data_IF_868738343852
#
_entry.id   IF_868738343852
#
_cell.length_a   1.000
_cell.length_b   1.000
_cell.length_c   1.000
_cell.angle_alpha   90.00
_cell.angle_beta   90.00
_cell.angle_gamma   90.00
#
_symmetry.space_group_name_H-M   'P 1'
#
loop_
_entity.id
_entity.type
_entity.pdbx_description
1 polymer ?
#
# COMPACT_ATOMS: atom_id res chain seq x y z
N UNK A 1 -0.42 -9.67 16.02
CA UNK A 1 -0.37 -10.48 15.18
C UNK A 1 1.08 -10.18 14.43
N UNK A 2 2.20 -11.18 14.04
CA UNK A 2 3.32 -11.59 13.96
C UNK A 2 3.74 -11.91 12.64
N UNK A 3 4.67 -11.77 11.88
CA UNK A 3 5.20 -12.21 10.23
C UNK A 3 5.89 -13.64 10.98
N UNK A 4 5.28 -14.50 10.77
CA UNK A 4 6.35 -15.95 11.12
C UNK A 4 7.14 -16.31 9.94
N UNK A 5 6.94 -16.10 8.63
CA UNK A 5 7.61 -16.75 7.08
C UNK A 5 6.88 -15.63 5.99
N UNK A 6 7.72 -15.34 5.41
CA UNK A 6 7.27 -14.79 4.06
C UNK A 6 7.58 -15.51 2.82
N UNK A 7 7.15 -15.68 2.12
CA UNK A 7 7.78 -16.36 0.61
C UNK A 7 7.70 -15.41 -0.94
N UNK A 8 8.97 -15.29 -1.09
CA UNK A 8 8.79 -14.15 -2.36
C UNK A 8 9.16 -14.59 -3.73
N UNK A 9 8.66 -14.59 -5.04
CA UNK A 9 9.27 -15.52 -5.99
C UNK A 9 8.44 -13.85 -7.56
N UNK A 10 9.45 -13.37 -7.83
CA UNK A 10 10.11 -12.46 -8.87
C UNK A 10 9.76 -11.30 -8.86
N UNK A 11 9.86 -10.58 -7.21
CA UNK A 11 9.53 -9.23 -7.02
C UNK A 11 10.76 -8.59 -6.78
N UNK A 12 10.58 -7.38 -7.68
CA UNK A 12 12.06 -6.69 -7.40
C UNK A 12 12.75 -6.96 -8.10
N UNK A 13 14.39 -7.18 -7.35
CA UNK A 13 15.32 -7.53 -7.63
C UNK A 13 15.65 -9.31 -7.18
N UNK A 14 14.90 -9.10 -6.31
CA UNK A 14 14.23 -11.07 -5.60
C UNK A 14 13.78 -12.10 -6.30
N UNK A 15 14.40 -13.25 -6.72
CA UNK A 15 14.06 -14.14 -8.17
C UNK A 15 13.51 -15.10 -6.90
N UNK A 16 13.58 -15.07 -5.82
CA UNK A 16 13.14 -16.25 -4.81
C UNK A 16 13.95 -16.08 -3.90
N UNK A 17 12.82 -15.91 -2.98
CA UNK A 17 13.65 -16.38 -1.23
C UNK A 17 12.42 -16.29 -0.30
N UNK A 18 12.47 -17.29 0.56
CA UNK A 18 11.70 -17.70 1.52
C UNK A 18 12.25 -17.66 2.96
N UNK A 19 11.61 -16.73 4.02
CA UNK A 19 12.27 -16.65 5.04
C UNK A 19 11.75 -16.74 6.49
N UNK A 20 11.88 -17.12 7.44
CA UNK A 20 11.22 -17.14 8.76
C UNK A 20 12.05 -16.00 9.71
N UNK A 21 11.30 -15.81 10.48
CA UNK A 21 11.14 -14.42 11.58
C UNK A 21 11.26 -14.80 13.06
N UNK A 22 12.01 -14.13 13.35
CA UNK A 22 11.80 -14.28 15.14
C UNK A 22 10.37 -13.02 15.45
N UNK A 23 9.87 -13.52 16.34
CA UNK A 23 8.61 -12.99 16.89
C UNK A 23 9.17 -11.35 17.79
N UNK A 24 10.77 -11.11 17.83
CA UNK A 24 11.03 -9.91 18.82
C UNK A 24 11.81 -9.19 17.24
N UNK A 25 13.41 -9.82 17.36
CA UNK A 25 14.71 -8.82 16.56
C UNK A 25 14.67 -9.93 15.70
N UNK A 26 14.47 -9.01 14.39
CA UNK A 26 15.33 -9.49 12.92
C UNK A 26 16.41 -8.88 12.35
N UNK A 27 17.89 -9.26 11.92
CA UNK A 27 18.38 -8.35 11.67
C UNK A 27 18.47 -8.46 10.09
N UNK A 28 18.58 -7.93 9.06
CA UNK A 28 18.91 -8.35 7.55
C UNK A 28 20.45 -7.86 7.31
N UNK A 29 21.03 -8.50 6.70
CA UNK A 29 22.58 -8.05 6.62
C UNK A 29 22.94 -8.66 5.40
N UNK A 30 23.79 -8.12 4.42
CA UNK A 30 24.29 -8.20 3.38
C UNK A 30 24.54 -6.94 2.56
N UNK A 31 25.33 -7.38 1.59
CA UNK A 31 25.67 -6.35 1.02
C UNK A 31 24.83 -5.31 0.19
N UNK A 32 25.37 -4.53 0.03
CA UNK A 32 23.98 -3.13 -1.30
C UNK A 32 24.11 -3.97 -2.58
N UNK A 33 22.74 -3.76 -2.97
CA UNK A 33 21.91 -4.67 -4.18
C UNK A 33 21.38 -5.54 -3.98
N UNK A 34 21.79 -6.29 -2.89
CA UNK A 34 21.40 -7.68 -2.41
C UNK A 34 19.75 -7.70 -2.03
N UNK A 35 18.87 -6.21 -2.64
CA UNK A 35 17.71 -6.67 -2.27
C UNK A 35 17.23 -6.65 -0.91
N UNK A 36 17.80 -6.19 0.38
CA UNK A 36 17.27 -5.97 1.75
C UNK A 36 16.07 -4.94 1.72
N UNK A 37 16.62 -3.73 1.32
CA UNK A 37 15.02 -2.88 1.33
C UNK A 37 13.87 -3.51 0.38
N UNK A 38 13.82 -4.37 -0.44
CA UNK A 38 12.93 -4.90 -1.08
C UNK A 38 12.27 -5.62 -0.56
N UNK A 39 13.22 -6.70 0.57
CA UNK A 39 12.44 -7.44 1.36
C UNK A 39 11.50 -6.66 1.92
N UNK A 40 11.86 -5.53 3.00
CA UNK A 40 11.25 -4.80 4.18
C UNK A 40 10.10 -4.37 3.04
N UNK A 41 10.20 -4.09 2.20
CA UNK A 41 8.93 -3.13 0.56
C UNK A 41 7.92 -4.68 0.31
N UNK A 42 8.75 -5.70 0.74
CA UNK A 42 7.73 -6.87 0.26
C UNK A 42 6.69 -7.04 1.44
N UNK A 43 7.03 -7.08 2.60
CA UNK A 43 6.35 -7.13 3.57
C UNK A 43 5.61 -5.97 3.96
N UNK A 44 5.96 -4.55 3.54
CA UNK A 44 4.84 -3.29 3.05
C UNK A 44 3.54 -3.41 2.71
N UNK A 45 4.15 -4.54 1.28
CA UNK A 45 3.31 -4.57 0.83
C UNK A 45 2.18 -5.36 0.61
N UNK A 46 2.67 -6.50 1.65
CA UNK A 46 1.22 -7.20 2.47
C UNK A 46 0.64 -7.12 3.64
N UNK A 47 1.05 -5.64 4.03
CA UNK A 47 0.46 -4.30 4.57
C UNK A 47 -0.50 -3.94 4.01
N UNK A 48 -0.28 -3.22 2.88
CA UNK A 48 -0.94 -1.82 2.34
C UNK A 48 -1.33 -2.18 0.97
N UNK A 49 -1.06 -3.45 0.54
CA UNK A 49 -1.39 -3.76 -0.85
C UNK A 49 -1.21 -2.80 -1.72
N UNK A 50 0.20 -2.42 -1.43
CA UNK A 50 1.41 -1.48 -2.85
C UNK A 50 2.69 -1.39 -2.27
N UNK A 51 3.53 -1.27 -2.68
CA UNK A 51 5.17 -1.01 -2.88
C UNK A 51 5.08 0.72 -1.75
N UNK A 52 5.88 0.39 -0.86
CA UNK A 52 6.50 1.80 -0.49
C UNK A 52 7.07 3.26 -1.58
N UNK A 53 8.22 1.80 -2.52
CA UNK A 53 9.23 2.85 -2.65
C UNK A 53 8.80 3.24 -4.55
N UNK A 54 7.57 2.27 -4.92
CA UNK A 54 7.22 2.33 -6.39
C UNK A 54 5.11 1.97 -6.33
N UNK A 55 4.57 3.11 -6.80
CA UNK A 55 3.54 3.09 -6.99
C UNK A 55 2.88 2.41 -7.95
N UNK A 56 3.35 1.96 -9.09
CA UNK A 56 3.19 1.17 -10.09
C UNK A 56 3.34 -0.45 -9.98
N UNK A 57 2.56 -1.26 -9.65
CA UNK A 57 2.17 -2.29 -9.28
C UNK A 57 2.98 -3.52 -10.55
N UNK A 58 2.84 -2.67 -11.75
CA UNK A 58 3.68 -4.03 -12.37
C UNK A 58 5.18 -3.58 -12.44
N UNK A 59 5.83 -2.46 -12.25
CA UNK A 59 6.91 -2.54 -11.74
C UNK A 59 7.98 -3.30 -10.84
N UNK A 60 6.98 -3.64 -10.24
CA UNK A 60 7.51 -4.53 -8.90
C UNK A 60 8.01 -5.67 -9.43
N UNK A 61 7.44 -6.08 -10.56
CA UNK A 61 8.03 -7.14 -11.43
C UNK A 61 9.18 -7.66 -11.87
N UNK A 62 9.90 -8.35 -11.07
CA UNK A 62 11.24 -8.59 -11.79
C UNK A 62 11.44 -8.41 -13.16
N UNK A 63 12.80 -7.68 -13.61
CA UNK A 63 13.40 -7.93 -15.09
C UNK A 63 13.06 -9.34 -15.95
N UNK A 64 12.64 -8.99 -16.85
CA UNK A 64 12.20 -10.19 -17.58
C UNK A 64 11.49 -11.20 -17.51
N UNK A 65 10.59 -10.78 -15.96
CA UNK A 65 9.52 -11.70 -15.54
C UNK A 65 8.11 -10.97 -15.92
N UNK A 66 6.71 -12.12 -15.94
CA UNK A 66 5.95 -11.75 -16.47
C UNK A 66 4.81 -11.38 -15.10
N UNK A 67 5.06 -12.18 -14.09
CA UNK A 67 4.47 -12.15 -12.69
C UNK A 67 5.44 -11.92 -11.67
N UNK A 68 5.09 -11.59 -10.24
CA UNK A 68 5.05 -11.88 -9.26
C UNK A 68 4.53 -12.24 -7.98
N UNK A 69 4.91 -13.02 -7.06
CA UNK A 69 3.83 -13.63 -6.22
C UNK A 69 4.64 -13.13 -4.46
N UNK A 70 4.29 -12.80 -3.42
CA UNK A 70 4.48 -12.61 -2.11
C UNK A 70 3.09 -13.06 -1.57
N UNK A 71 3.71 -13.86 -0.35
CA UNK A 71 3.00 -14.73 0.92
C UNK A 71 3.51 -14.26 1.74
N UNK A 72 2.41 -14.16 2.76
CA UNK A 72 3.21 -13.80 4.19
C UNK A 72 2.34 -15.03 5.10
N UNK A 73 3.05 -15.89 5.92
CA UNK A 73 2.61 -16.35 7.09
C UNK A 73 2.61 -15.59 8.08
N UNK A 74 1.81 -15.13 8.99
CA UNK A 74 1.39 -14.76 10.15
C UNK A 74 0.64 -15.82 11.69
N UNK A 75 0.81 -14.81 12.17
CA UNK A 75 0.10 -15.83 13.45
C UNK A 75 -0.64 -14.93 14.23
N UNK A 76 -1.40 -14.68 15.22
CA UNK A 76 -2.45 -14.05 16.03
C UNK A 76 -1.85 -14.04 17.22
N UNK A 77 -2.69 -12.80 18.06
CA UNK A 77 -1.87 -12.90 19.41
C UNK A 77 -2.35 -14.22 20.10
N UNK A 78 -3.50 -14.65 19.78
CA UNK A 78 -4.31 -16.35 20.50
C UNK A 78 -3.55 -17.43 19.32
N UNK A 79 -3.07 -17.07 18.74
CA UNK A 79 -1.89 -18.09 18.23
C UNK A 79 -2.52 -18.86 17.04
N UNK A 80 -3.42 -18.39 16.45
CA UNK A 80 -4.26 -18.68 15.30
C UNK A 80 -3.50 -17.94 13.66
N UNK A 81 -2.95 -19.45 12.58
CA UNK A 81 -2.24 -19.13 11.48
C UNK A 81 -3.29 -18.27 10.46
N UNK A 82 -2.85 -17.29 9.49
CA UNK A 82 -3.09 -16.12 9.14
C UNK A 82 -2.28 -16.18 7.77
N UNK A 83 -2.59 -16.25 6.76
CA UNK A 83 -2.12 -16.19 5.20
C UNK A 83 -2.60 -15.23 4.62
N UNK A 84 -1.86 -14.44 3.98
CA UNK A 84 -1.71 -13.34 2.91
C UNK A 84 -0.87 -14.06 1.99
N UNK A 85 -2.01 -13.68 0.65
CA UNK A 85 -1.39 -13.98 -0.61
C UNK A 85 -1.45 -12.81 -1.45
N UNK A 86 -0.23 -12.29 -2.62
CA UNK A 86 -0.77 -10.94 -3.54
C UNK A 86 -0.27 -11.62 -4.54
N UNK A 87 -0.78 -12.13 -5.92
CA UNK A 87 -0.21 -12.51 -7.03
C UNK A 87 -0.23 -11.19 -8.32
N UNK A 88 0.53 -11.11 -8.84
CA UNK A 88 0.05 -10.06 -9.68
C UNK A 88 0.86 -10.48 -11.31
N UNK A 89 0.24 -10.91 -12.39
CA UNK A 89 0.68 -10.81 -13.64
C UNK A 89 0.75 -9.59 -14.74
N UNK A 90 1.57 -9.54 -15.23
CA UNK A 90 1.10 -8.00 -16.30
C UNK A 90 -0.05 -8.07 -16.88
N UNK A 91 -0.44 -7.05 -17.35
CA UNK A 91 -2.02 -6.71 -17.86
C UNK A 91 -2.67 -7.30 -17.29
N UNK A 92 -2.76 -7.90 -16.22
CA UNK A 92 -3.63 -8.77 -15.52
C UNK A 92 -4.14 -8.01 -14.13
N UNK A 93 -5.73 -7.61 -13.46
CA UNK A 93 -5.66 -7.37 -12.17
C UNK A 93 -5.07 -8.24 -10.74
N UNK A 94 -4.33 -7.31 -10.03
CA UNK A 94 -3.87 -8.01 -8.45
C UNK A 94 -4.69 -8.42 -7.62
N UNK A 95 -4.65 -10.11 -8.05
CA UNK A 95 -5.04 -11.26 -6.85
C UNK A 95 -4.70 -10.40 -5.06
N UNK A 96 -5.30 -10.33 -4.35
CA UNK A 96 -5.27 -10.06 -3.19
C UNK A 96 -6.12 -10.95 -2.82
N UNK A 97 -5.52 -11.98 -1.65
CA UNK A 97 -6.37 -13.29 -0.68
C UNK A 97 -6.10 -13.38 0.84
N UNK A 98 -6.81 -13.17 1.85
CA UNK A 98 -6.56 -13.63 3.33
C UNK A 98 -7.15 -15.08 2.69
N UNK A 99 -6.41 -16.10 4.36
CA UNK A 99 -6.54 -17.43 4.14
C UNK A 99 -7.14 -17.85 2.83
N UNK A 100 -7.11 -18.08 1.89
CA UNK A 100 -7.44 -18.60 0.66
C UNK A 100 -8.53 -17.79 0.16
N UNK A 101 -9.39 -16.56 0.28
CA UNK A 101 -10.28 -16.04 0.38
C UNK A 101 -9.93 -14.54 -0.34
N UNK A 102 -10.21 -13.99 -1.67
CA UNK A 102 -9.99 -12.95 -2.21
C UNK A 102 -10.86 -11.72 -1.75
N UNK A 103 -10.24 -10.89 -1.52
CA UNK A 103 -10.92 -9.51 -1.52
C UNK A 103 -11.39 -8.73 -2.16
N UNK A 104 -12.96 -8.12 -2.13
CA UNK A 104 -13.77 -7.42 -2.92
C UNK A 104 -13.04 -5.93 -3.51
N UNK A 105 -12.54 -5.52 -1.97
CA UNK A 105 -12.00 -3.85 -2.43
C UNK A 105 -10.48 -4.55 -1.18
N UNK A 106 -9.52 -4.20 -1.54
CA UNK A 106 -8.16 -3.97 -1.14
C UNK A 106 -8.20 -3.27 0.28
N UNK A 107 -8.95 -1.95 0.25
CA UNK A 107 -9.12 -1.37 1.32
C UNK A 107 -9.49 -1.92 2.68
N UNK A 108 -9.95 -3.05 2.59
CA UNK A 108 -10.93 -4.26 3.64
C UNK A 108 -9.55 -4.98 3.96
N UNK A 109 -8.45 -5.03 3.59
CA UNK A 109 -6.94 -5.17 4.41
C UNK A 109 -6.28 -4.30 5.21
N UNK A 110 -6.40 -2.91 4.77
CA UNK A 110 -5.80 -1.95 5.38
C UNK A 110 -6.03 -1.91 6.94
N UNK A 111 -4.83 -1.94 7.49
CA UNK A 111 -5.07 -2.01 9.10
C UNK A 111 -5.34 -3.46 9.90
N UNK A 112 -5.83 -4.56 8.89
CA UNK A 112 -5.52 -5.82 9.81
C UNK A 112 -3.99 -6.48 10.08
N UNK A 113 -3.12 -5.85 9.31
CA UNK A 113 -1.12 -5.71 9.71
C UNK A 113 -0.88 -4.65 10.29
N UNK A 114 -0.98 -4.09 10.75
CA UNK A 114 -0.57 -2.78 11.07
C UNK A 114 0.85 -2.62 11.13
N UNK A 115 1.38 -1.79 10.59
CA UNK A 115 2.68 -1.28 10.06
C UNK A 115 3.61 -0.34 9.87
N UNK A 116 4.63 -0.17 10.58
CA UNK A 116 5.50 1.43 10.36
C UNK A 116 6.81 0.62 9.90
N UNK A 117 6.70 1.57 8.69
CA UNK A 117 7.90 1.11 8.27
C UNK A 117 8.69 2.28 8.28
N UNK A 118 10.35 2.86 9.10
CA UNK A 118 11.23 4.08 8.76
C UNK A 118 12.39 3.77 8.13
N UNK A 119 12.35 4.59 7.21
CA UNK A 119 13.93 5.25 6.43
C UNK A 119 14.76 6.14 6.37
N UNK A 120 15.74 6.43 5.86
CA UNK A 120 16.67 7.48 5.58
C UNK A 120 15.99 8.30 4.65
N UNK A 121 15.04 8.24 4.09
CA UNK A 121 14.06 9.19 3.14
C UNK A 121 13.29 10.29 3.96
N UNK A 122 12.85 9.54 5.21
CA UNK A 122 11.81 10.39 6.43
C UNK A 122 12.21 11.58 6.96
N UNK A 123 13.74 11.47 6.86
CA UNK A 123 14.31 12.85 7.48
C UNK A 123 13.67 13.77 6.46
N UNK A 124 12.89 13.71 5.47
CA UNK A 124 12.08 14.65 4.75
C UNK A 124 10.61 14.87 5.10
N UNK A 125 10.32 14.16 5.89
CA UNK A 125 9.25 14.88 7.05
C UNK A 125 9.53 16.16 7.85
N UNK A 126 10.71 16.32 8.05
CA UNK A 126 11.06 17.28 9.07
C UNK A 126 11.53 18.48 8.14
N UNK A 127 12.77 18.41 6.64
CA UNK A 127 12.61 19.01 6.16
C UNK A 127 12.37 19.52 4.66
N UNK A 128 11.22 18.82 4.16
CA UNK A 128 10.11 18.48 3.34
C UNK A 128 9.20 19.38 3.50
N UNK A 129 8.20 19.34 2.24
CA UNK A 129 6.71 20.26 2.55
C UNK A 129 5.80 19.31 3.63
N UNK A 130 5.01 20.10 3.62
CA UNK A 130 3.97 19.69 3.89
C UNK A 130 2.97 18.37 3.21
N UNK A 131 3.59 18.32 2.04
CA UNK A 131 2.92 17.39 1.37
C UNK A 131 3.03 16.05 2.03
N UNK A 132 4.63 15.99 2.05
CA UNK A 132 5.15 14.24 3.32
C UNK A 132 4.36 14.03 4.42
N UNK A 133 4.20 14.99 5.17
CA UNK A 133 3.55 14.97 6.38
C UNK A 133 1.96 14.63 6.39
N UNK A 134 1.26 14.96 4.90
CA UNK A 134 0.46 14.67 5.26
C UNK A 134 0.11 13.36 4.67
N UNK A 135 1.16 12.72 3.53
CA UNK A 135 0.93 11.51 2.96
C UNK A 135 0.89 10.66 4.67
N UNK A 136 2.19 11.22 5.25
CA UNK A 136 2.84 10.40 6.61
C UNK A 136 1.36 9.88 7.07
N UNK A 137 0.74 10.95 7.59
CA UNK A 137 -0.59 10.62 8.72
C UNK A 137 -1.32 10.34 7.80
N UNK A 138 -2.07 10.16 6.36
CA UNK A 138 -2.74 9.39 5.77
C UNK A 138 -2.86 7.77 5.74
N UNK A 139 -1.19 7.30 6.09
CA UNK A 139 -0.97 6.16 6.16
C UNK A 139 -0.67 5.82 7.55
N UNK A 140 -0.61 6.29 8.51
CA UNK A 140 -0.77 5.83 10.38
C UNK A 140 -2.36 6.26 9.93
N UNK A 141 -3.49 6.82 10.13
CA UNK A 141 -4.46 7.44 10.12
C UNK A 141 -5.27 5.66 9.82
N UNK A 142 -5.32 5.77 8.43
CA UNK A 142 -5.89 4.79 7.74
C UNK A 142 -5.56 3.62 8.09
N UNK A 143 -4.72 3.32 8.64
CA UNK A 143 -4.87 1.75 9.65
C UNK A 143 -5.30 1.32 10.98
N UNK A 144 -6.09 2.28 11.33
CA UNK A 144 -6.70 2.32 12.50
C UNK A 144 -7.98 3.18 12.60
N UNK A 145 -8.68 4.13 11.26
CA UNK A 145 -9.71 4.68 10.99
C UNK A 145 -10.12 4.02 9.99
N UNK A 146 -11.41 3.75 9.63
CA UNK A 146 -12.29 2.94 8.94
C UNK A 146 -13.16 4.20 8.06
N UNK A 147 -13.40 5.03 8.56
CA UNK A 147 -13.70 6.18 8.22
C UNK A 147 -13.49 7.40 7.42
N UNK A 148 -12.30 7.46 8.24
CA UNK A 148 -10.93 8.52 6.99
C UNK A 148 -10.18 7.55 5.89
N UNK A 149 -10.27 6.40 6.10
CA UNK A 149 -9.38 5.41 4.60
C UNK A 149 -10.58 5.54 3.58
N UNK A 150 -11.84 5.30 3.88
CA UNK A 150 -12.89 5.56 2.74
C UNK A 150 -13.29 7.18 2.34
N UNK A 151 -13.23 7.87 3.64
CA UNK A 151 -13.22 9.52 2.97
C UNK A 151 -11.76 9.81 1.82
N UNK A 152 -10.92 9.55 2.88
CA UNK A 152 -9.30 9.61 1.78
C UNK A 152 -9.50 8.80 0.68
N UNK A 153 -10.25 7.63 0.10
CA UNK A 153 -10.43 7.10 -1.39
C UNK A 153 -11.22 8.12 -1.99
N UNK A 154 -11.92 8.78 -1.37
CA UNK A 154 -13.25 8.99 -2.13
C UNK A 154 -12.88 10.62 -2.52
N UNK A 155 -12.39 11.00 -1.89
CA UNK A 155 -11.29 12.37 -1.87
C UNK A 155 -10.26 12.35 -2.96
N UNK A 156 -9.71 11.61 -2.80
CA UNK A 156 -8.28 11.38 -4.25
C UNK A 156 -8.80 10.66 -5.18
N UNK A 157 -9.88 10.10 -5.36
CA UNK A 157 -11.02 9.97 -6.37
C UNK A 157 -11.89 11.20 -6.98
N UNK A 158 -12.34 11.96 -6.63
CA UNK A 158 -13.07 12.87 -6.81
C UNK A 158 -11.78 14.01 -7.59
N UNK A 159 -10.45 14.03 -6.79
CA UNK A 159 -9.37 15.13 -7.18
C UNK A 159 -9.21 14.38 -8.77
N UNK A 160 -8.71 13.59 -8.68
CA UNK A 160 -8.37 12.94 -10.02
C UNK A 160 -9.34 12.79 -11.39
N UNK A 161 -11.05 12.94 -11.02
CA UNK A 161 -11.54 13.41 -11.89
C UNK A 161 -11.49 14.67 -12.12
N UNK A 162 -11.89 15.52 -10.94
CA UNK A 162 -11.76 17.28 -11.18
C UNK A 162 -10.85 17.76 -12.25
N UNK A 163 -9.60 17.02 -11.85
CA UNK A 163 -8.37 17.79 -12.19
C UNK A 163 -8.01 16.98 -13.82
N UNK A 164 -8.87 16.31 -14.48
CA UNK A 164 -9.05 15.52 -15.84
C UNK A 164 -9.99 16.21 -16.42
N UNK A 165 -11.04 16.57 -15.84
CA UNK A 165 -11.94 17.33 -16.32
C UNK A 165 -11.63 19.04 -16.35
N UNK A 166 -10.46 19.15 -15.75
CA UNK A 166 -10.13 20.71 -15.90
C UNK A 166 -9.15 20.64 -17.06
N UNK A 167 -8.45 19.32 -17.23
CA UNK A 167 -7.27 19.79 -18.29
C UNK A 167 -7.91 18.65 -19.60
N UNK A 168 -8.63 18.76 -19.87
CA UNK A 168 -9.41 18.66 -21.18
C UNK A 168 -9.44 19.96 -21.90
N UNK A 169 -10.03 19.75 -23.30
CA UNK A 169 -9.53 20.70 -24.09
C UNK A 169 -10.87 21.22 -24.63
N UNK A 170 -11.90 21.07 -23.90
CA UNK A 170 -13.18 21.14 -24.24
C UNK A 170 -14.00 21.98 -22.92
N UNK A 171 -14.55 22.74 -22.61
CA UNK A 171 -15.18 23.40 -21.42
C UNK A 171 -15.84 22.29 -20.83
N UNK A 172 -15.62 22.22 -19.33
CA UNK A 172 -15.80 21.08 -18.50
C UNK A 172 -17.48 21.06 -18.17
N UNK A 173 -18.00 19.98 -18.34
CA UNK A 173 -19.33 19.66 -17.94
C UNK A 173 -19.58 20.37 -16.55
N UNK A 174 -20.07 21.72 -16.30
CA UNK A 174 -20.46 22.33 -14.74
C UNK A 174 -20.92 21.12 -14.20
N UNK A 175 -22.62 20.06 -14.47
CA UNK A 175 -23.08 19.14 -13.78
C UNK A 175 -21.96 17.99 -13.38
N UNK A 176 -21.52 17.49 -13.88
CA UNK A 176 -20.47 16.75 -13.49
C UNK A 176 -19.07 17.36 -12.44
N UNK A 177 -19.00 18.58 -13.00
CA UNK A 177 -18.14 19.10 -12.20
C UNK A 177 -18.32 19.78 -10.52
N UNK A 178 -19.63 20.04 -10.96
CA UNK A 178 -20.19 19.77 -9.32
C UNK A 178 -20.48 18.82 -8.44
N UNK A 179 -20.78 17.79 -9.48
CA UNK A 179 -20.45 15.95 -8.61
C UNK A 179 -19.35 16.13 -7.90
N UNK A 180 -18.03 16.32 -8.63
CA UNK A 180 -16.91 15.62 -8.17
C UNK A 180 -16.32 16.95 -6.90
N UNK A 181 -16.47 17.81 -7.06
CA UNK A 181 -16.62 19.43 -6.24
C UNK A 181 -17.38 19.36 -4.58
N UNK A 182 -18.87 18.95 -4.83
CA UNK A 182 -19.69 18.32 -3.75
C UNK A 182 -18.57 17.23 -2.99
N UNK A 183 -18.72 16.16 -3.56
CA UNK A 183 -17.81 14.90 -2.98
C UNK A 183 -16.43 15.39 -2.88
N UNK A 184 -15.08 16.02 -2.98
CA UNK A 184 -14.68 16.17 -2.59
C UNK A 184 -14.89 17.47 -1.22
N UNK A 185 -15.52 17.87 -1.15
CA UNK A 185 -16.19 19.27 0.09
C UNK A 185 -16.58 18.31 1.13
N UNK A 186 -17.40 17.02 0.89
CA UNK A 186 -17.53 16.58 2.23
C UNK A 186 -16.93 15.33 2.57
N UNK A 187 -15.91 14.81 1.60
CA UNK A 187 -14.90 13.99 2.26
C UNK A 187 -13.31 15.16 2.93
N UNK A 188 -13.24 15.75 2.02
CA UNK A 188 -12.03 16.90 2.47
C UNK A 188 -12.58 17.28 3.86
N UNK A 189 -13.49 17.30 4.50
CA UNK A 189 -14.23 18.09 5.41
C UNK A 189 -13.96 16.63 6.78
N UNK A 190 -13.79 15.06 6.22
CA UNK A 190 -13.58 14.46 7.47
C UNK A 190 -11.67 14.29 7.33
N UNK A 191 -11.32 14.49 5.87
CA UNK A 191 -10.25 14.29 6.20
C UNK A 191 -9.10 15.28 6.63
N UNK A 192 -9.81 16.28 6.84
CA UNK A 192 -9.21 17.81 7.74
C UNK A 192 -9.62 17.63 8.68
N UNK A 193 -10.16 17.10 9.75
CA UNK A 193 -10.79 17.01 10.99
C UNK A 193 -9.84 15.97 11.55
N UNK A 194 -9.84 14.77 10.97
CA UNK A 194 -8.97 14.00 11.59
C UNK A 194 -7.90 13.69 10.91
N UNK A 195 -7.22 14.44 10.49
CA UNK A 195 -5.73 14.64 9.91
C UNK A 195 -5.28 15.79 11.45
#
# INVERSE_FOLDING_TARGET
>A
MWLKRISILNYKNLEQAELAFSRKMNCIIGKNGMGKTNLMDAVYYLSFCKSATNPIDSQNIRHEQDFFVLQGFYETEDGDPEEVYCGLKRRQKKQFKRNKKEYTRLSDHIGLIPLVMVSPADTLLIAGGSEERRRFMDVVISQFDREYLDALIRYNKALVQRNTLLKAELEPDEELMNVWEEMMASTGEVVFRKR
#
